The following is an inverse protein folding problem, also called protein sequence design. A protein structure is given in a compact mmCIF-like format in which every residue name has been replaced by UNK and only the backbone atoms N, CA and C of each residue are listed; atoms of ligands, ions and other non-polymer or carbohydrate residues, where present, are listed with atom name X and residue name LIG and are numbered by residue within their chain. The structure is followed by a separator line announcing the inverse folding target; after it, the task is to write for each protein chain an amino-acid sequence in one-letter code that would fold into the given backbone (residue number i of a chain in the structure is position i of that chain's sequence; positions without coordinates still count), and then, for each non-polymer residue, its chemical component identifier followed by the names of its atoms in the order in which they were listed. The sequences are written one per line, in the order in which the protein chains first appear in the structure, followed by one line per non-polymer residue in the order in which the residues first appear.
data_IF_016986234254
#
_entry.id   IF_016986234254
#
_cell.length_a   1.000
_cell.length_b   1.000
_cell.length_c   1.000
_cell.angle_alpha   90.00
_cell.angle_beta   90.00
_cell.angle_gamma   90.00
#
_symmetry.space_group_name_H-M   'P 1'
#
loop_
_entity.id
_entity.type
_entity.pdbx_description
1 polymer ?
#
# COMPACT_ATOMS: atom_id res chain seq x y z
N UNK A 1 33.23 10.12 -0.16
CA UNK A 1 31.94 9.10 -0.02
C UNK A 1 30.75 9.42 0.58
N UNK A 2 29.81 9.80 -0.17
CA UNK A 2 28.79 10.93 0.37
C UNK A 2 27.48 10.78 0.05
N UNK A 3 27.16 9.31 0.02
CA UNK A 3 25.80 8.76 -0.73
C UNK A 3 25.00 7.82 -0.27
N UNK A 4 25.48 7.28 0.82
CA UNK A 4 24.77 6.68 1.59
C UNK A 4 23.44 6.53 3.25
N UNK A 5 23.86 8.23 3.22
CA UNK A 5 23.30 8.87 4.50
C UNK A 5 21.62 9.55 3.96
N UNK A 6 21.25 9.54 2.77
CA UNK A 6 20.40 11.05 3.10
C UNK A 6 18.79 9.71 2.34
N UNK A 7 18.92 8.77 2.78
CA UNK A 7 17.99 7.62 2.81
C UNK A 7 17.01 7.45 3.73
N UNK A 8 17.13 7.53 5.06
CA UNK A 8 16.90 7.42 6.94
C UNK A 8 15.36 8.78 6.95
N UNK A 9 14.68 8.70 5.79
CA UNK A 9 13.39 9.51 5.93
C UNK A 9 12.44 8.54 6.47
N UNK A 10 11.43 9.13 7.69
CA UNK A 10 10.14 8.30 7.91
C UNK A 10 9.65 8.08 6.96
N UNK A 11 9.12 8.65 5.75
CA UNK A 11 8.79 8.65 4.57
C UNK A 11 9.15 7.48 3.79
N UNK A 12 10.67 7.79 3.55
CA UNK A 12 11.36 6.95 2.46
C UNK A 12 11.40 5.24 3.12
N UNK A 13 11.42 4.91 4.37
CA UNK A 13 11.03 4.04 4.61
C UNK A 13 10.01 3.16 4.99
N UNK A 14 9.16 3.90 5.09
CA UNK A 14 7.22 3.51 5.14
C UNK A 14 7.19 3.28 3.72
N UNK A 15 7.66 4.28 2.34
CA UNK A 15 7.38 4.02 1.34
C UNK A 15 7.98 2.78 0.21
N UNK A 16 9.51 2.83 0.84
CA UNK A 16 10.03 1.70 0.86
C UNK A 16 9.72 -0.12 0.70
N UNK A 17 8.72 0.17 2.12
CA UNK A 17 8.21 -0.94 2.39
C UNK A 17 6.87 -1.23 1.73
N UNK A 18 6.41 -0.13 1.30
CA UNK A 18 5.37 -0.24 0.69
C UNK A 18 5.41 -0.86 -0.89
N UNK A 19 6.33 -0.41 -1.25
CA UNK A 19 6.80 -1.03 -2.31
C UNK A 19 7.56 -2.26 -2.82
N UNK A 20 7.76 -2.45 -1.68
CA UNK A 20 8.21 -4.35 -1.60
C UNK A 20 6.92 -5.05 -1.02
N UNK A 21 5.98 -4.71 -0.34
CA UNK A 21 4.94 -5.63 -0.36
C UNK A 21 3.96 -5.63 -1.63
N UNK A 22 3.73 -4.59 -2.12
CA UNK A 22 3.40 -4.37 -3.49
C UNK A 22 4.15 -5.16 -4.53
N UNK A 23 5.37 -5.49 -4.72
CA UNK A 23 6.40 -6.19 -5.68
C UNK A 23 6.56 -7.84 -5.07
N UNK A 24 6.27 -7.74 -3.92
CA UNK A 24 6.82 -9.20 -3.75
C UNK A 24 5.08 -10.34 -3.62
N UNK A 25 4.24 -8.88 -2.83
CA UNK A 25 2.80 -10.18 -2.68
C UNK A 25 1.90 -9.44 -3.70
N UNK A 26 1.88 -8.47 -4.56
CA UNK A 26 1.12 -8.32 -5.75
C UNK A 26 1.19 -8.91 -7.34
N UNK A 27 2.95 -9.85 -6.58
CA UNK A 27 3.20 -10.76 -8.13
C UNK A 27 2.26 -11.49 -8.50
N UNK A 28 2.47 -11.73 -9.52
CA UNK A 28 1.29 -12.97 -10.25
C UNK A 28 1.65 -14.28 -9.57
N UNK A 29 2.86 -14.67 -9.01
CA UNK A 29 3.19 -15.41 -8.74
C UNK A 29 3.06 -15.65 -7.37
N UNK A 30 2.91 -14.77 -6.50
CA UNK A 30 2.57 -14.93 -5.16
C UNK A 30 0.90 -15.45 -5.14
N UNK A 31 0.22 -14.83 -5.56
CA UNK A 31 -1.18 -14.39 -6.24
C UNK A 31 -1.52 -16.10 -6.32
N UNK A 32 -1.00 -16.63 -7.49
CA UNK A 32 -1.43 -17.37 -7.81
C UNK A 32 -1.43 -19.01 -6.92
N UNK A 33 0.03 -18.82 -6.02
CA UNK A 33 0.57 -19.72 -4.85
C UNK A 33 -0.56 -19.28 -3.82
N UNK A 34 -0.99 -18.18 -3.75
CA UNK A 34 -1.98 -17.67 -2.18
C UNK A 34 -3.43 -18.39 -2.87
N UNK A 35 -3.77 -18.61 -3.88
CA UNK A 35 -4.84 -18.87 -4.53
C UNK A 35 -5.59 -20.59 -4.54
N UNK A 36 -3.98 -21.42 -4.71
CA UNK A 36 -4.32 -22.58 -4.70
C UNK A 36 -3.78 -23.17 -3.72
N UNK A 37 -3.10 -22.87 -2.51
CA UNK A 37 -2.45 -23.09 -0.97
C UNK A 37 -3.46 -22.66 0.26
N UNK A 38 -3.91 -21.30 -0.32
CA UNK A 38 -4.73 -20.44 0.61
C UNK A 38 -6.34 -20.92 1.06
N UNK A 39 -6.32 -21.77 2.20
CA UNK A 39 -7.83 -21.90 2.04
C UNK A 39 -8.75 -20.38 2.71
N UNK A 40 -9.71 -19.83 1.36
CA UNK A 40 -10.35 -18.73 1.33
C UNK A 40 -11.48 -18.74 3.60
N UNK A 41 -11.61 -20.19 3.74
CA UNK A 41 -12.63 -19.75 4.68
C UNK A 41 -11.97 -19.79 5.82
N UNK A 42 -10.03 -20.21 6.06
CA UNK A 42 -9.76 -20.21 7.13
C UNK A 42 -9.38 -18.65 7.33
N UNK A 43 -9.37 -18.16 8.41
CA UNK A 43 -8.34 -16.83 8.85
C UNK A 43 -7.04 -16.47 8.42
N UNK A 44 -6.42 -17.91 8.25
CA UNK A 44 -4.92 -17.35 7.52
C UNK A 44 -4.84 -17.71 6.13
N UNK A 45 -5.80 -18.17 5.56
CA UNK A 45 -5.62 -18.39 3.98
C UNK A 45 -6.54 -17.30 3.57
N UNK A 46 -7.51 -16.40 4.45
CA UNK A 46 -8.11 -15.31 4.03
C UNK A 46 -6.93 -14.01 3.74
N UNK A 47 -6.12 -14.48 4.85
CA UNK A 47 -5.06 -12.90 5.01
C UNK A 47 -3.98 -12.94 3.97
N UNK A 48 -3.45 -14.94 4.15
CA UNK A 48 -2.50 -14.76 2.65
C UNK A 48 -3.73 -14.28 1.41
N UNK A 49 -4.50 -14.42 0.85
CA UNK A 49 -5.44 -13.89 -0.10
C UNK A 49 -5.33 -12.50 -0.11
N UNK A 50 -5.84 -11.68 0.88
CA UNK A 50 -5.36 -10.38 1.13
C UNK A 50 -4.20 -9.56 0.93
N UNK A 51 -3.23 -10.59 1.01
CA UNK A 51 -1.81 -9.64 0.62
C UNK A 51 -1.61 -9.52 -0.44
N UNK A 52 -2.62 -10.31 -1.55
CA UNK A 52 -2.51 -10.51 -3.04
C UNK A 52 -3.34 -9.23 -3.33
N UNK A 53 -3.74 -9.07 -2.83
CA UNK A 53 -4.86 -7.59 -3.44
C UNK A 53 -4.40 -6.26 -4.37
N UNK A 54 -3.14 -6.35 -3.92
CA UNK A 54 -2.81 -5.07 -5.03
C UNK A 54 -1.93 -5.69 -6.17
N UNK A 55 -2.63 -6.63 -7.07
CA UNK A 55 -2.24 -7.53 -8.00
C UNK A 55 -1.55 -6.71 -9.36
N UNK A 56 -0.39 -7.16 -9.84
CA UNK A 56 -0.09 -6.46 -11.38
C UNK A 56 0.15 -7.55 -12.32
N UNK A 57 -0.03 -6.87 -13.29
CA UNK A 57 0.79 -8.18 -14.16
C UNK A 57 1.41 -7.87 -15.46
N UNK A 58 2.21 -8.19 -15.77
CA UNK A 58 3.22 -7.86 -16.76
C UNK A 58 2.78 -8.99 -17.98
N UNK A 59 2.02 -8.83 -18.45
CA UNK A 59 1.70 -9.81 -19.65
C UNK A 59 1.40 -8.93 -20.83
N UNK A 60 2.66 -9.01 -21.97
CA UNK A 60 2.53 -8.40 -23.20
C UNK A 60 1.46 -8.77 -24.24
N UNK A 61 0.54 -9.63 -23.58
CA UNK A 61 -0.80 -10.34 -24.67
C UNK A 61 -1.75 -9.17 -24.64
N UNK A 62 -1.70 -8.26 -23.09
CA UNK A 62 -2.85 -7.98 -22.52
C UNK A 62 -3.44 -6.48 -23.43
N UNK A 63 -4.64 -5.63 -23.56
CA UNK A 63 -4.47 -4.49 -24.11
C UNK A 63 -3.79 -3.78 -23.07
N UNK A 64 -2.83 -2.65 -23.99
CA UNK A 64 -2.73 -2.03 -23.13
C UNK A 64 -3.28 -0.84 -21.68
N UNK A 65 -4.57 -1.06 -22.46
CA UNK A 65 -5.67 -0.21 -21.50
C UNK A 65 -5.76 -1.48 -20.09
N UNK A 66 -5.72 -2.56 -20.32
CA UNK A 66 -5.77 -3.17 -19.37
C UNK A 66 -4.87 -3.35 -17.90
N UNK A 67 -3.66 -3.88 -19.03
CA UNK A 67 -1.83 -2.91 -18.12
C UNK A 67 -2.36 -2.02 -17.61
N UNK A 68 -2.40 -0.79 -18.28
CA UNK A 68 -2.42 0.48 -17.23
C UNK A 68 -3.65 0.05 -15.70
N UNK A 69 -4.98 -0.30 -16.17
CA UNK A 69 -5.46 0.02 -15.06
C UNK A 69 -5.65 -1.19 -14.19
N UNK A 70 -5.05 -2.21 -14.69
CA UNK A 70 -4.52 -3.24 -13.05
C UNK A 70 -2.74 -2.80 -12.34
N UNK A 71 -1.96 -2.14 -12.92
CA UNK A 71 -0.72 -2.09 -12.83
C UNK A 71 -0.80 -0.56 -12.04
N UNK A 72 -1.60 0.37 -12.59
CA UNK A 72 -1.94 1.44 -12.18
C UNK A 72 -2.81 2.19 -10.36
N UNK A 73 -3.18 0.52 -10.39
CA UNK A 73 -3.52 0.71 -8.15
C UNK A 73 -2.60 0.41 -7.74
N UNK A 74 -1.85 -0.88 -8.35
CA UNK A 74 -0.53 -0.84 -7.75
C UNK A 74 0.72 0.03 -7.30
N UNK A 75 0.67 1.30 -8.59
CA UNK A 75 1.56 2.25 -8.69
C UNK A 75 0.83 3.34 -7.68
N UNK A 76 -0.30 3.54 -7.55
CA UNK A 76 -1.20 4.48 -7.16
C UNK A 76 -0.74 4.23 -5.71
N UNK A 77 -1.54 2.93 -4.78
CA UNK A 77 -0.99 2.73 -3.26
C UNK A 77 0.36 3.45 -3.29
N UNK A 78 1.57 2.91 -3.87
CA UNK A 78 2.72 3.01 -3.35
C UNK A 78 2.68 4.93 -3.67
N UNK A 79 2.73 5.45 -4.51
CA UNK A 79 2.83 6.95 -4.75
C UNK A 79 1.89 7.31 -3.04
N UNK A 80 0.66 7.19 -3.13
CA UNK A 80 -0.32 7.86 -2.38
C UNK A 80 0.39 7.41 -1.06
N UNK A 81 0.93 6.23 -0.95
CA UNK A 81 1.58 5.98 0.51
C UNK A 81 2.83 6.90 0.51
N UNK A 82 3.52 7.09 0.13
CA UNK A 82 4.54 8.43 0.08
C UNK A 82 4.02 9.46 0.11
N UNK A 83 2.99 9.81 -0.19
CA UNK A 83 2.24 11.08 -0.46
C UNK A 83 1.66 11.43 1.13
N UNK A 84 0.86 10.06 1.26
CA UNK A 84 0.35 10.52 2.80
C UNK A 84 1.37 10.37 3.88
N UNK A 85 2.26 10.10 4.00
CA UNK A 85 3.46 9.60 4.65
C UNK A 85 4.31 10.83 4.65
N UNK A 86 3.90 11.97 3.53
CA UNK A 86 4.49 13.23 3.67
C UNK A 86 3.56 14.85 4.21
N UNK A 87 2.89 14.05 4.42
CA UNK A 87 1.67 15.07 4.20
C UNK A 87 1.43 15.02 5.70
N UNK A 88 1.31 14.07 6.50
CA UNK A 88 0.68 13.20 7.33
C UNK A 88 1.46 13.93 8.57
N UNK A 89 2.80 14.49 8.69
CA UNK A 89 3.70 14.87 9.89
C UNK A 89 3.47 16.45 9.82
N UNK A 90 2.50 16.90 9.45
CA UNK A 90 2.18 18.56 9.49
C UNK A 90 1.87 18.83 10.81
N UNK A 91 2.67 20.14 10.96
CA UNK A 91 2.86 20.65 12.52
C UNK A 91 2.42 20.25 13.88
N UNK A 92 1.44 19.23 13.80
CA UNK A 92 0.49 19.00 14.85
C UNK A 92 0.84 17.94 15.43
N UNK A 93 1.22 16.85 14.83
CA UNK A 93 2.18 15.70 15.12
C UNK A 93 3.24 15.63 15.66
N UNK A 94 4.00 16.72 15.25
CA UNK A 94 5.31 17.34 15.80
C UNK A 94 5.00 17.87 17.32
N UNK A 95 4.18 17.94 17.96
CA UNK A 95 3.73 18.35 19.42
C UNK A 95 3.56 16.60 20.11
N UNK A 96 2.97 15.75 19.61
CA UNK A 96 2.58 14.58 20.20
C UNK A 96 3.82 13.51 19.65
N UNK A 97 5.24 14.09 20.34
CA UNK A 97 6.14 13.30 19.95
C UNK A 97 6.66 11.87 20.24
N UNK A 98 5.48 11.14 20.09
CA UNK A 98 5.71 9.12 20.65
C UNK A 98 5.72 8.64 19.24
N UNK A 99 6.86 7.48 19.98
CA UNK A 99 6.98 6.24 18.95
C UNK A 99 5.50 5.53 18.41
N UNK A 100 4.22 5.73 19.33
CA UNK A 100 3.02 5.24 19.09
C UNK A 100 2.26 6.11 17.60
N UNK A 101 2.81 7.25 17.74
CA UNK A 101 1.80 8.03 17.40
C UNK A 101 2.16 8.11 15.85
N UNK A 102 3.80 7.80 15.59
CA UNK A 102 4.35 7.50 14.13
C UNK A 102 3.95 6.11 13.52
N UNK A 103 3.75 5.18 14.49
CA UNK A 103 3.06 3.68 14.15
C UNK A 103 1.71 3.84 13.52
N UNK A 104 1.01 4.89 14.40
CA UNK A 104 -0.63 4.90 13.75
C UNK A 104 -0.76 6.10 12.81
N UNK A 105 0.11 6.71 12.43
CA UNK A 105 0.28 7.58 11.17
C UNK A 105 0.55 7.07 10.27
N UNK A 106 1.58 6.07 10.39
CA UNK A 106 2.02 4.97 9.00
C UNK A 106 0.81 3.88 8.67
N UNK A 107 0.57 3.68 9.61
CA UNK A 107 -0.76 2.51 9.50
C UNK A 107 -1.84 3.68 9.03
N UNK A 108 -2.32 4.44 9.32
CA UNK A 108 -3.50 5.06 8.49
C UNK A 108 -3.35 5.84 7.33
N UNK A 109 -1.76 5.83 7.35
CA UNK A 109 -1.43 6.69 5.39
C UNK A 109 -1.76 5.44 4.45
N UNK A 110 -1.45 3.98 5.39
CA UNK A 110 -1.37 2.83 4.32
C UNK A 110 -2.80 2.45 3.75
N UNK A 111 -3.63 2.78 4.83
CA UNK A 111 -5.38 2.82 4.99
C UNK A 111 -6.17 3.52 3.94
N UNK A 112 -5.46 5.06 3.87
CA UNK A 112 -6.00 6.31 3.30
C UNK A 112 -5.98 5.58 1.73
N UNK A 113 -4.23 5.25 1.70
CA UNK A 113 -3.74 5.30 0.21
C UNK A 113 -4.31 4.04 -0.52
N UNK A 114 -4.45 2.77 0.25
CA UNK A 114 -5.31 1.83 -0.51
C UNK A 114 -6.90 1.95 -0.74
N UNK A 115 -7.43 2.96 0.25
CA UNK A 115 -8.71 3.22 0.13
C UNK A 115 -8.88 4.18 -1.89
N UNK A 116 -8.16 5.36 -1.81
CA UNK A 116 -7.76 6.23 -2.75
C UNK A 116 -7.30 5.67 -3.98
N UNK A 117 -6.28 4.82 -3.95
CA UNK A 117 -5.82 3.84 -4.82
C UNK A 117 -6.64 3.14 -6.12
N UNK A 118 -7.79 2.08 -4.48
CA UNK A 118 -9.08 1.72 -5.51
C UNK A 118 -9.66 2.68 -6.24
N UNK A 119 -10.20 3.55 -5.15
CA UNK A 119 -11.12 4.66 -5.80
C UNK A 119 -10.97 4.92 -7.07
N UNK A 120 -9.82 5.75 -7.09
CA UNK A 120 -9.19 6.35 -9.02
C UNK A 120 -9.08 5.22 -9.63
N UNK A 121 -8.73 4.25 -9.40
CA UNK A 121 -8.35 3.21 -10.43
C UNK A 121 -10.42 2.91 -10.82
N UNK A 122 -11.17 2.52 -10.09
CA UNK A 122 -12.18 2.21 -10.67
C UNK A 122 -12.81 3.39 -11.78
N UNK A 123 -12.67 4.60 -11.06
CA UNK A 123 -12.95 5.93 -12.03
C UNK A 123 -12.89 5.77 -13.67
N UNK A 124 -11.13 5.29 -14.03
CA UNK A 124 -10.64 4.96 -15.23
C UNK A 124 -11.63 3.76 -16.02
N UNK A 125 -12.32 2.92 -15.45
CA UNK A 125 -12.69 2.12 -15.90
C UNK A 125 -13.99 2.45 -17.15
N UNK A 126 -14.12 1.50 -18.37
CA UNK A 126 -15.11 1.69 -19.45
C UNK A 126 -16.77 2.32 -18.67
N UNK A 127 -17.18 1.46 -17.61
CA UNK A 127 -18.41 1.30 -17.32
C UNK A 127 -18.20 1.69 -15.58
N UNK A 128 -17.71 2.84 -15.06
CA UNK A 128 -17.56 2.87 -13.62
C UNK A 128 -19.35 3.16 -13.21
N UNK A 129 -19.85 2.69 -11.70
CA UNK A 129 -20.61 2.91 -11.30
C UNK A 129 -20.09 3.47 -10.05
N UNK A 130 -21.08 4.76 -9.43
CA UNK A 130 -20.24 5.00 -7.89
C UNK A 130 -20.40 3.98 -6.95
N UNK A 131 -21.13 2.98 -6.68
CA UNK A 131 -21.46 1.56 -6.08
C UNK A 131 -20.00 0.88 -5.99
N UNK A 132 -19.95 0.83 -7.05
CA UNK A 132 -18.60 0.18 -7.56
C UNK A 132 -17.44 0.73 -6.72
N UNK A 133 -17.24 1.84 -7.37
CA UNK A 133 -15.93 2.48 -6.68
C UNK A 133 -16.03 2.73 -5.17
N UNK A 134 -17.04 3.06 -4.65
CA UNK A 134 -17.02 2.44 -3.27
C UNK A 134 -17.06 1.52 -2.69
N UNK A 135 -17.30 0.53 -3.40
CA UNK A 135 -17.05 -0.96 -2.30
C UNK A 135 -15.54 -1.09 -2.91
N UNK A 136 -14.71 -0.53 -4.49
CA UNK A 136 -13.64 -0.65 -4.72
C UNK A 136 -12.25 -0.28 -3.66
N UNK A 137 -12.79 0.84 -3.10
CA UNK A 137 -12.46 2.22 -2.33
C UNK A 137 -12.10 1.17 -0.61
N UNK A 138 -13.64 0.66 -0.16
CA UNK A 138 -13.85 -0.20 1.04
C UNK A 138 -12.70 -0.92 1.21
N UNK A 139 -12.90 -1.95 -0.16
CA UNK A 139 -11.73 -3.41 -0.56
C UNK A 139 -10.18 -2.48 -0.17
N UNK A 140 -9.80 -1.32 -0.85
CA UNK A 140 -8.77 -1.27 -0.34
C UNK A 140 -8.25 -0.73 0.65
N UNK A 141 -9.06 -0.11 1.19
CA UNK A 141 -9.27 0.51 2.95
C UNK A 141 -9.17 -0.49 3.86
N UNK A 142 -9.63 -1.77 3.39
CA UNK A 142 -9.53 -3.06 4.31
C UNK A 142 -8.22 -3.41 3.91
N UNK A 143 -8.00 -3.89 3.03
CA UNK A 143 -6.24 -3.78 2.76
C UNK A 143 -5.28 -3.00 2.92
N UNK A 144 -5.15 -1.91 3.52
CA UNK A 144 -4.57 -0.73 4.21
C UNK A 144 -4.84 -1.08 5.40
N UNK A 145 -5.65 -1.57 6.24
CA UNK A 145 -6.10 -2.12 7.48
C UNK A 145 -4.98 -3.01 8.31
N UNK A 146 -5.48 -4.05 7.74
CA UNK A 146 -5.04 -5.52 8.03
C UNK A 146 -3.48 -5.84 7.68
N UNK A 147 -2.50 -4.97 6.67
CA UNK A 147 -1.24 -4.62 6.35
C UNK A 147 -0.83 -3.48 6.22
N UNK A 148 -1.50 -2.56 7.31
CA UNK A 148 -0.38 -1.27 6.79
C UNK A 148 -0.17 -0.62 8.39
N UNK A 149 -0.35 -1.79 9.11
CA UNK A 149 0.60 -2.01 10.31
C UNK A 149 2.13 -2.34 10.32
N UNK A 150 2.35 -2.90 8.77
CA UNK A 150 3.77 -2.85 8.64
C UNK A 150 4.19 -1.64 7.89
N UNK A 151 3.23 -0.80 7.27
CA UNK A 151 3.97 0.76 6.55
C UNK A 151 4.63 1.05 8.27
N UNK A 152 3.58 1.09 9.05
CA UNK A 152 3.67 1.66 10.83
C UNK A 152 4.55 1.38 11.39
N UNK A 153 5.55 0.10 11.14
CA UNK A 153 6.80 -0.47 11.83
C UNK A 153 7.53 0.14 10.87
N UNK A 154 7.71 0.20 9.65
CA UNK A 154 8.76 0.69 8.69
C UNK A 154 9.05 2.01 8.93
N UNK A 155 8.27 2.85 9.46
CA UNK A 155 8.39 4.17 9.44
C UNK A 155 9.46 4.10 10.77
N UNK A 156 8.91 3.50 11.67
CA UNK A 156 9.52 3.93 13.20
C UNK A 156 10.87 4.13 12.78
N UNK A 157 11.37 2.75 12.05
CA UNK A 157 12.78 2.74 11.73
C UNK A 157 13.77 3.77 11.62
N UNK A 158 12.86 4.66 10.83
CA UNK A 158 13.79 5.77 10.37
C UNK A 158 14.42 7.00 11.17
N UNK A 159 14.58 7.04 12.22
CA UNK A 159 14.08 7.57 13.72
C UNK A 159 15.22 7.73 14.22
N UNK A 160 16.23 6.19 14.00
CA UNK A 160 18.02 6.49 14.52
C UNK A 160 18.75 6.91 14.11
N UNK A 161 18.60 8.56 13.70
CA UNK A 161 19.95 9.18 13.10
C UNK A 161 19.73 10.51 13.61
N UNK A 162 19.61 10.23 14.44
CA UNK A 162 20.68 11.79 15.66
C UNK A 162 20.57 11.53 17.22
N UNK A 163 21.61 11.22 17.80
CA UNK A 163 22.51 11.23 19.00
C UNK A 163 23.91 11.39 19.03
#
# INVERSE_FOLDING_TARGET
MALGNRYKSVPGAGTLAALILVLVFGSPWYADWASKNADPETAGGWFLNLLAWPRWSFDTSDSLRDILVTDLKAILLVVLTALFLYLLPGSQLARARGTISQFFSGWSAYIFAGGFAALFTTLFLANPSLIAAFRAAGNGASYGLFVGWIIGLATLGGYRGTR
#
